data_IF_329651072876
#
_entry.id   IF_329651072876
#
_cell.length_a   1.000
_cell.length_b   1.000
_cell.length_c   1.000
_cell.angle_alpha   90.00
_cell.angle_beta   90.00
_cell.angle_gamma   90.00
#
_symmetry.space_group_name_H-M   'P 1'
#
loop_
_entity.id
_entity.type
_entity.pdbx_description
1 polymer ?
#
# COMPACT_ATOMS: atom_id res chain seq x y z
N UNK A 1 19.13 -1.72 -35.38
CA UNK A 1 18.32 -1.05 -34.61
C UNK A 1 16.74 -1.62 -33.52
N UNK A 2 17.22 -2.39 -33.32
CA UNK A 2 16.57 -3.79 -32.06
C UNK A 2 16.43 -3.03 -30.52
N UNK A 3 17.49 -2.87 -30.23
CA UNK A 3 17.15 -1.98 -28.39
C UNK A 3 16.38 -1.02 -28.99
N UNK A 4 16.26 0.16 -29.40
CA UNK A 4 15.17 1.20 -29.56
C UNK A 4 13.69 0.42 -29.77
N UNK A 5 13.32 -0.07 -30.29
CA UNK A 5 12.04 -1.08 -30.52
C UNK A 5 11.54 -1.80 -29.33
N UNK A 6 12.15 -2.39 -28.68
CA UNK A 6 11.86 -3.02 -26.82
C UNK A 6 11.99 -1.80 -26.05
N UNK A 7 12.56 -0.93 -25.87
CA UNK A 7 12.54 0.05 -25.01
C UNK A 7 11.24 0.76 -25.19
N UNK A 8 10.75 1.30 -26.48
CA UNK A 8 9.31 1.76 -26.93
C UNK A 8 8.37 0.95 -26.27
N UNK A 9 8.19 -0.24 -26.41
CA UNK A 9 7.06 -1.68 -26.25
C UNK A 9 7.17 -1.72 -24.56
N UNK A 10 8.46 -0.99 -23.92
CA UNK A 10 8.31 -1.53 -22.80
C UNK A 10 7.80 0.02 -22.05
N UNK A 11 8.24 0.88 -22.54
CA UNK A 11 7.41 2.40 -22.16
C UNK A 11 5.91 2.37 -22.50
N UNK A 12 5.66 1.93 -23.61
CA UNK A 12 3.92 1.76 -23.95
C UNK A 12 3.40 0.57 -22.71
N UNK A 13 4.04 -0.54 -22.79
CA UNK A 13 3.16 -1.68 -21.63
C UNK A 13 3.02 -0.45 -20.50
N UNK A 14 4.22 0.00 -19.90
CA UNK A 14 3.82 0.45 -18.60
C UNK A 14 2.95 1.95 -18.68
N UNK A 15 2.91 3.01 -19.48
CA UNK A 15 1.75 3.55 -20.09
C UNK A 15 0.98 3.70 -19.67
N UNK A 16 0.20 2.48 -20.21
CA UNK A 16 -1.13 1.60 -20.18
C UNK A 16 -1.43 1.69 -18.74
N UNK A 17 -0.78 0.50 -18.45
CA UNK A 17 -0.75 0.22 -17.21
C UNK A 17 -1.12 1.30 -15.97
N UNK A 18 -0.26 2.00 -16.31
CA UNK A 18 -0.69 3.14 -15.42
C UNK A 18 -1.78 4.26 -15.26
N UNK A 19 -2.62 4.21 -16.62
CA UNK A 19 -3.23 4.87 -17.18
C UNK A 19 -4.60 4.05 -16.73
N UNK A 20 -4.39 2.25 -16.90
CA UNK A 20 -5.68 1.80 -15.78
C UNK A 20 -5.82 1.54 -14.64
N UNK A 21 -4.47 1.82 -14.19
CA UNK A 21 -4.85 2.05 -12.67
C UNK A 21 -5.13 3.47 -12.27
N UNK A 22 -4.66 4.25 -13.26
CA UNK A 22 -5.31 5.96 -12.94
C UNK A 22 -7.12 5.68 -12.76
N UNK A 23 -7.65 4.86 -13.50
CA UNK A 23 -9.22 4.10 -12.79
C UNK A 23 -9.02 3.20 -12.13
N UNK A 24 -9.00 2.17 -12.28
CA UNK A 24 -8.99 0.85 -11.64
C UNK A 24 -8.17 1.08 -10.33
N UNK A 25 -7.09 1.59 -9.84
CA UNK A 25 -6.15 1.52 -8.78
C UNK A 25 -5.28 0.92 -9.55
N UNK A 26 -4.04 1.28 -8.27
CA UNK A 26 -3.01 0.01 -8.26
C UNK A 26 -3.12 -0.66 -7.34
N UNK A 27 -2.69 -1.92 -7.47
CA UNK A 27 -2.61 -3.61 -6.31
C UNK A 27 -2.07 -2.92 -4.89
N UNK A 28 -2.03 -2.88 -4.26
CA UNK A 28 -1.85 -2.22 -2.33
C UNK A 28 -0.79 -3.22 -1.93
N UNK A 29 -1.09 -4.69 -2.35
CA UNK A 29 -0.58 -5.73 -1.47
C UNK A 29 0.90 -5.53 -1.49
N UNK A 30 1.66 -5.93 -0.07
CA UNK A 30 2.89 -5.71 -0.18
C UNK A 30 3.33 -4.95 1.96
N UNK A 31 4.55 -5.06 1.91
CA UNK A 31 5.49 -4.54 2.47
C UNK A 31 6.61 -3.65 2.01
N UNK A 32 5.78 -2.25 3.13
CA UNK A 32 6.52 -1.06 3.02
C UNK A 32 7.14 -0.25 3.44
N UNK A 33 8.33 0.38 3.36
CA UNK A 33 9.51 1.12 4.40
C UNK A 33 9.45 2.76 4.26
N UNK A 34 9.43 3.34 5.14
CA UNK A 34 9.38 5.15 4.91
C UNK A 34 10.98 5.32 4.49
N UNK A 35 10.64 5.71 3.65
CA UNK A 35 12.07 6.71 2.68
C UNK A 35 12.93 7.50 3.81
N UNK A 36 12.83 8.04 4.69
CA UNK A 36 13.65 9.18 5.23
C UNK A 36 14.54 8.80 6.34
N UNK A 37 13.61 7.62 7.43
CA UNK A 37 14.60 6.81 8.48
C UNK A 37 14.48 4.89 8.05
N UNK A 38 13.98 4.39 7.89
CA UNK A 38 13.72 3.10 7.04
C UNK A 38 13.17 2.85 8.72
N UNK A 39 12.29 3.10 9.71
CA UNK A 39 12.35 2.75 10.88
C UNK A 39 10.52 2.30 11.00
N UNK A 40 9.82 2.80 10.20
CA UNK A 40 8.69 2.88 9.94
C UNK A 40 8.55 1.71 8.85
N UNK A 41 7.02 0.94 9.29
CA UNK A 41 6.93 -0.08 7.89
C UNK A 41 5.03 0.01 7.77
N UNK A 42 5.12 -0.38 6.95
CA UNK A 42 3.16 -0.45 6.28
C UNK A 42 3.19 -1.65 6.36
N UNK A 43 2.15 -2.12 6.37
CA UNK A 43 1.20 -3.64 5.53
C UNK A 43 0.10 -3.17 4.67
N UNK A 44 -0.02 -4.23 3.63
CA UNK A 44 -1.41 -3.88 3.20
C UNK A 44 -1.78 -5.31 2.53
N UNK A 45 -2.82 -6.20 2.95
CA UNK A 45 -3.49 -6.93 2.19
C UNK A 45 -5.14 -6.80 1.91
N UNK A 46 -4.94 -6.95 0.71
CA UNK A 46 -6.73 -7.15 0.33
C UNK A 46 -7.34 -8.33 0.17
N UNK A 47 -6.73 -9.18 0.08
CA UNK A 47 -7.56 -10.42 0.96
C UNK A 47 -7.57 -10.59 2.09
N UNK A 48 -8.39 -11.87 2.51
CA UNK A 48 -8.54 -11.15 4.73
C UNK A 48 -8.75 -9.87 5.22
N UNK A 49 -10.13 -9.54 4.55
CA UNK A 49 -10.97 -8.43 4.88
C UNK A 49 -10.23 -6.74 4.90
N UNK A 50 -9.44 -6.17 3.84
CA UNK A 50 -8.88 -5.60 3.22
C UNK A 50 -7.69 -5.00 4.81
N UNK A 51 -7.05 -6.05 5.02
CA UNK A 51 -5.93 -5.42 6.66
C UNK A 51 -5.23 -4.61 6.15
N UNK A 52 -4.61 -4.04 7.10
CA UNK A 52 -3.43 -3.00 7.09
C UNK A 52 -2.48 -2.95 8.50
N UNK A 53 -1.51 -3.00 8.64
CA UNK A 53 -0.79 -2.37 9.63
C UNK A 53 1.01 -1.38 9.34
N UNK A 54 0.55 -0.93 10.87
CA UNK A 54 1.85 -0.27 10.59
C UNK A 54 2.40 -0.62 11.83
N UNK A 55 3.95 -1.08 11.46
CA UNK A 55 4.68 -0.61 13.02
C UNK A 55 5.66 0.82 12.95
N UNK A 56 5.66 1.57 14.13
CA UNK A 56 6.19 2.91 14.40
C UNK A 56 7.68 2.65 14.21
N UNK A 57 8.39 3.97 14.43
CA UNK A 57 9.49 3.78 14.93
C UNK A 57 10.23 3.41 16.17
N UNK A 58 9.13 3.24 17.16
CA UNK A 58 9.11 3.10 18.62
C UNK A 58 8.79 1.06 18.81
N UNK A 59 8.76 0.84 17.70
CA UNK A 59 7.93 -1.13 17.30
C UNK A 59 6.40 -1.16 17.78
N UNK A 60 5.85 0.20 17.92
CA UNK A 60 3.97 0.28 18.34
C UNK A 60 3.73 -0.58 17.00
N UNK A 61 2.91 -1.69 17.20
CA UNK A 61 2.17 -2.27 16.10
C UNK A 61 0.77 -1.25 16.45
N UNK A 62 0.25 -0.67 15.56
CA UNK A 62 -0.96 -0.42 14.83
C UNK A 62 -1.82 -1.03 13.92
N UNK A 63 -2.87 -1.74 13.75
CA UNK A 63 -3.68 -1.96 12.70
C UNK A 63 -4.63 -2.32 12.53
N UNK A 64 -5.46 -2.53 11.13
CA UNK A 64 -7.01 -2.57 11.08
C UNK A 64 -7.49 -2.90 9.49
N UNK A 65 -8.62 -2.02 9.27
CA UNK A 65 -8.86 -2.15 7.66
C UNK A 65 -9.00 -0.91 7.02
N UNK A 66 -8.93 -0.82 5.54
CA UNK A 66 -8.81 -0.25 5.27
C UNK A 66 -9.93 -0.40 3.83
N UNK A 67 -10.25 0.60 3.46
CA UNK A 67 -10.98 0.84 2.15
C UNK A 67 -11.14 1.58 1.18
N UNK A 68 -11.04 1.60 -0.43
CA UNK A 68 -10.91 2.24 -1.34
C UNK A 68 -12.31 3.96 -1.16
N UNK A 69 -11.55 5.29 -1.59
CA UNK A 69 -12.67 5.72 -1.64
C UNK A 69 -12.89 5.96 -3.18
N UNK A 70 -14.08 6.86 -3.59
CA UNK A 70 -14.45 7.08 -4.69
C UNK A 70 -13.30 7.19 -5.61
N UNK A 71 -11.78 8.05 -5.41
CA UNK A 71 -10.99 7.54 -5.82
C UNK A 71 -10.19 6.54 -5.70
N UNK A 72 -9.62 5.23 -6.19
CA UNK A 72 -9.21 3.90 -6.30
C UNK A 72 -7.62 3.74 -5.45
N UNK A 73 -7.19 5.30 -5.91
CA UNK A 73 -6.24 5.48 -5.52
C UNK A 73 -5.85 6.00 -3.87
N UNK A 74 -6.74 5.90 -3.27
CA UNK A 74 -7.42 6.76 -2.27
C UNK A 74 -7.97 5.65 -1.34
N UNK A 75 -7.16 5.43 0.06
CA UNK A 75 -7.65 4.79 0.86
C UNK A 75 -7.78 5.33 2.54
N UNK A 76 -8.65 4.82 2.86
CA UNK A 76 -8.61 5.17 4.09
C UNK A 76 -8.94 4.43 5.44
N UNK A 77 -7.67 4.42 6.04
CA UNK A 77 -7.51 3.15 7.41
C UNK A 77 -8.29 3.53 8.43
N UNK A 78 -8.97 2.57 9.15
CA UNK A 78 -9.23 2.53 10.48
C UNK A 78 -8.27 1.71 11.46
N UNK A 79 -8.19 1.98 12.13
CA UNK A 79 -7.93 0.83 13.64
C UNK A 79 -9.47 0.01 13.92
N UNK A 80 -8.48 -1.03 14.72
CA UNK A 80 -8.84 -2.42 15.57
C UNK A 80 -10.47 -1.72 16.04
N UNK A 81 -10.54 -0.63 16.60
CA UNK A 81 -11.96 0.19 17.34
C UNK A 81 -12.81 0.92 16.01
N UNK A 82 -12.53 0.86 14.94
CA UNK A 82 -13.65 1.62 13.46
C UNK A 82 -12.90 3.10 13.22
N UNK A 83 -12.12 3.51 13.92
CA UNK A 83 -11.61 5.02 14.25
C UNK A 83 -10.89 5.58 13.35
N UNK A 84 -10.62 6.64 12.59
CA UNK A 84 -10.04 6.93 11.20
C UNK A 84 -8.60 6.95 11.30
N UNK A 85 -7.80 5.86 11.62
CA UNK A 85 -5.92 6.07 11.78
C UNK A 85 -5.46 7.36 10.74
N UNK A 86 -5.99 7.09 9.19
CA UNK A 86 -5.52 8.42 8.30
C UNK A 86 -5.67 7.96 6.94
N UNK A 87 -4.67 8.84 6.08
CA UNK A 87 -5.53 8.43 4.52
C UNK A 87 -4.64 8.11 3.59
N UNK A 88 -4.16 6.85 3.23
CA UNK A 88 -3.35 6.32 2.08
C UNK A 88 -3.56 6.89 0.82
N UNK A 89 -2.69 7.83 0.22
CA UNK A 89 -2.60 8.27 -1.73
C UNK A 89 -1.46 6.81 -1.91
N UNK A 90 -1.88 5.87 -2.80
CA UNK A 90 -0.77 4.88 -3.86
C UNK A 90 -0.36 5.66 -5.51
N UNK A 91 0.64 6.97 -5.32
CA UNK A 91 0.72 7.64 -6.15
C UNK A 91 1.35 6.89 -7.28
N UNK A 92 1.76 5.56 -7.38
CA UNK A 92 2.28 4.55 -8.05
C UNK A 92 3.28 3.16 -7.95
N UNK A 93 2.80 2.07 -8.44
CA UNK A 93 3.19 1.05 -8.35
C UNK A 93 3.73 0.35 -9.71
N UNK A 94 5.13 0.15 -9.81
CA UNK A 94 5.37 -0.47 -11.22
C UNK A 94 4.52 -1.78 -11.94
N UNK A 95 4.26 -1.92 -13.17
CA UNK A 95 3.46 -3.11 -13.98
C UNK A 95 4.46 -4.56 -13.10
N UNK A 96 5.61 -4.53 -12.64
CA UNK A 96 6.56 -5.49 -12.32
C UNK A 96 6.22 -5.23 -11.01
N UNK A 97 5.53 -4.59 -10.52
CA UNK A 97 5.34 -4.86 -9.04
C UNK A 97 7.10 -4.40 -8.14
N UNK A 98 8.26 -4.09 -9.12
CA UNK A 98 9.34 -4.01 -8.25
C UNK A 98 9.52 -2.62 -7.77
N UNK A 99 9.03 -1.82 -7.94
CA UNK A 99 8.71 0.02 -7.88
C UNK A 99 7.47 0.28 -6.71
N UNK A 100 7.14 0.91 -6.39
CA UNK A 100 6.25 1.50 -5.69
C UNK A 100 6.16 2.40 -4.79
N UNK A 101 5.52 3.51 -4.43
CA UNK A 101 5.43 5.01 -3.90
C UNK A 101 3.86 5.16 -3.21
N UNK A 102 4.14 5.21 -1.61
CA UNK A 102 2.78 5.57 -1.37
C UNK A 102 2.65 6.91 -0.25
N UNK A 103 2.37 7.82 0.02
CA UNK A 103 1.68 8.40 1.22
C UNK A 103 0.90 8.21 2.13
N UNK A 104 1.04 8.10 3.37
CA UNK A 104 0.48 7.75 4.47
C UNK A 104 0.24 9.30 5.16
N UNK A 105 -1.22 9.87 4.87
CA UNK A 105 -1.28 11.34 5.91
C UNK A 105 -2.09 10.74 7.09
N UNK A 106 -1.49 11.09 8.34
CA UNK A 106 -2.17 11.32 9.95
C UNK A 106 -1.89 11.99 10.34
N UNK A 107 -2.93 12.22 11.13
CA UNK A 107 -2.45 13.76 11.82
C UNK A 107 -2.41 15.01 11.49
N UNK A 108 -0.92 15.21 11.33
CA UNK A 108 -0.38 16.52 10.55
C UNK A 108 0.86 15.88 10.17
N UNK A 109 0.97 15.05 9.63
CA UNK A 109 2.39 14.55 9.36
C UNK A 109 2.21 13.98 7.91
N UNK A 110 2.26 13.69 6.71
CA UNK A 110 2.86 12.91 5.77
C UNK A 110 4.19 12.52 5.59
N UNK A 111 4.40 10.65 5.57
CA UNK A 111 5.08 9.85 5.59
C UNK A 111 5.13 9.11 4.09
N UNK A 112 6.15 9.23 3.33
CA UNK A 112 6.23 8.19 2.49
C UNK A 112 7.14 7.28 2.50
N UNK A 113 6.71 6.33 1.50
CA UNK A 113 6.98 4.91 2.34
C UNK A 113 7.16 4.49 0.31
N UNK A 114 8.02 3.46 0.51
CA UNK A 114 8.67 2.87 -1.18
C UNK A 114 7.90 1.16 -0.69
N UNK A 115 7.81 0.63 -1.77
CA UNK A 115 7.65 -0.58 -1.66
C UNK A 115 9.05 -1.68 -1.38
N UNK A 116 9.00 -2.69 -0.64
CA UNK A 116 9.74 -3.38 -0.87
C UNK A 116 9.57 -4.76 -1.21
N UNK A 117 8.30 -5.31 -0.89
CA UNK A 117 7.80 -6.58 -1.07
C UNK A 117 6.93 -6.76 -1.65
N UNK A 118 6.21 -7.57 -2.17
CA UNK A 118 4.53 -7.77 -2.57
C UNK A 118 3.90 -8.92 -2.00
N UNK A 119 4.55 -9.37 -0.94
CA UNK A 119 4.64 -10.51 0.23
C UNK A 119 4.48 -9.74 1.12
N UNK A 120 3.15 -9.22 2.19
CA UNK A 120 2.99 -8.32 2.89
C UNK A 120 3.84 -9.25 4.18
N UNK A 121 4.27 -8.04 5.66
CA UNK A 121 4.71 -8.94 6.64
C UNK A 121 4.29 -8.10 7.81
N UNK A 122 3.20 -8.72 8.19
CA UNK A 122 2.47 -8.51 9.64
C UNK A 122 3.31 -9.02 10.60
N UNK A 123 3.41 -8.37 11.83
CA UNK A 123 3.84 -8.80 12.61
C UNK A 123 3.06 -9.19 13.59
N UNK A 124 1.72 -9.20 13.31
CA UNK A 124 0.85 -9.39 14.69
C UNK A 124 -0.10 -10.13 13.64
N UNK A 125 -0.69 -11.81 14.37
CA UNK A 125 -1.70 -12.05 13.17
C UNK A 125 -3.01 -11.50 13.11
N UNK A 126 -3.79 -11.78 12.46
CA UNK A 126 -5.21 -11.04 12.42
C UNK A 126 -5.89 -11.60 13.96
N UNK A 127 -6.53 -11.29 14.85
CA UNK A 127 -7.45 -12.40 15.77
C UNK A 127 -8.58 -12.93 14.94
N UNK A 128 -8.12 -14.12 15.39
CA UNK A 128 -9.47 -14.85 15.30
C UNK A 128 -10.43 -14.25 16.01
N UNK A 129 -11.50 -13.47 15.15
CA UNK A 129 -13.11 -13.03 15.47
C UNK A 129 -13.67 -14.51 15.55
N UNK A 130 -13.59 -15.05 17.01
CA UNK A 130 -14.31 -16.07 17.36
C UNK A 130 -15.66 -16.01 16.65
N UNK A 131 -15.55 -16.86 15.77
CA UNK A 131 -17.18 -16.87 15.18
C UNK A 131 -18.01 -17.67 16.19
N UNK A 132 -18.69 -16.88 16.58
CA UNK A 132 -20.38 -17.20 17.27
C UNK A 132 -20.75 -17.77 16.78
N UNK A 133 -21.18 -19.42 17.36
CA UNK A 133 -21.89 -20.64 17.33
C UNK A 133 -23.40 -20.17 17.02
#
# INVERSE_FOLDING_TARGET
MLLGAMGQFAISRETSYMRECASEGFAIDGYYRDDKTSRETLAFLEEDNCRWQLVDQDGICTDGQFKRTDDPNILVLKNENGEIFGTVHVAHISRRRDQGLLYLFRDTKVTRFYLVSTDPAFMVESGDVDADS
#
